data_IF_215218412612
#
_entry.id   IF_215218412612
#
_cell.length_a   1.000
_cell.length_b   1.000
_cell.length_c   1.000
_cell.angle_alpha   90.00
_cell.angle_beta   90.00
_cell.angle_gamma   90.00
#
_symmetry.space_group_name_H-M   'P 1'
#
loop_
_entity.id
_entity.type
_entity.pdbx_description
1 polymer ?
#
# COMPACT_ATOMS: atom_id res chain seq x y z
N UNK A 1 -2.80 -69.07 -13.48
CA UNK A 1 -1.64 -68.17 -12.65
C UNK A 1 -0.74 -67.08 -13.62
N UNK A 2 -1.37 -66.00 -13.25
CA UNK A 2 -1.15 -64.94 -12.23
C UNK A 2 0.77 -64.14 -12.49
N UNK A 3 1.02 -63.38 -13.95
CA UNK A 3 1.95 -62.09 -13.88
C UNK A 3 1.12 -61.43 -15.19
N UNK A 4 1.29 -60.47 -14.96
CA UNK A 4 2.06 -59.20 -14.50
C UNK A 4 0.92 -57.87 -14.08
N UNK A 5 0.93 -57.44 -13.24
CA UNK A 5 0.62 -56.29 -12.43
C UNK A 5 1.52 -55.35 -12.43
N UNK A 6 1.35 -54.61 -12.66
CA UNK A 6 1.67 -53.50 -13.72
C UNK A 6 1.73 -52.33 -11.72
N UNK A 7 3.20 -52.55 -11.71
CA UNK A 7 4.06 -51.62 -10.53
C UNK A 7 4.39 -50.55 -10.76
N UNK A 8 3.35 -49.10 -11.11
CA UNK A 8 3.73 -47.46 -11.25
C UNK A 8 2.72 -46.97 -11.03
N UNK A 9 2.91 -46.73 -9.33
CA UNK A 9 1.98 -45.97 -8.49
C UNK A 9 3.00 -45.41 -7.51
N UNK A 10 3.01 -44.16 -7.24
CA UNK A 10 3.41 -43.49 -5.92
C UNK A 10 5.15 -42.81 -6.26
N UNK A 11 5.38 -41.37 -6.91
CA UNK A 11 6.05 -40.99 -6.39
C UNK A 11 6.05 -39.64 -7.61
N UNK A 12 4.78 -38.91 -7.43
CA UNK A 12 4.49 -37.81 -7.65
C UNK A 12 4.26 -36.38 -6.72
N UNK A 13 4.49 -36.40 -5.57
CA UNK A 13 3.35 -35.44 -4.91
C UNK A 13 5.08 -35.18 -3.73
N UNK A 14 5.80 -34.11 -4.57
CA UNK A 14 6.95 -33.36 -3.90
C UNK A 14 7.05 -32.21 -4.69
N UNK A 15 6.61 -31.39 -5.48
CA UNK A 15 6.03 -30.02 -5.81
C UNK A 15 4.97 -29.55 -5.57
N UNK A 16 4.66 -29.51 -4.16
CA UNK A 16 3.17 -28.19 -3.79
C UNK A 16 3.60 -27.45 -2.17
N UNK A 17 4.78 -27.59 -2.02
CA UNK A 17 5.05 -27.27 -0.35
C UNK A 17 6.64 -26.79 -0.90
N UNK A 18 6.65 -25.55 -0.88
CA UNK A 18 8.20 -24.68 -0.66
C UNK A 18 8.13 -23.39 -1.85
N UNK A 19 7.58 -22.58 -1.90
CA UNK A 19 8.52 -21.37 -1.94
C UNK A 19 8.83 -20.51 -3.52
N UNK A 20 8.06 -19.31 -4.16
CA UNK A 20 7.81 -18.94 -5.17
C UNK A 20 7.04 -18.35 -6.27
N UNK A 21 6.92 -17.72 -5.91
CA UNK A 21 6.41 -15.99 -6.96
C UNK A 21 4.81 -16.02 -6.65
N UNK A 22 4.30 -14.75 -6.58
CA UNK A 22 3.25 -14.75 -7.16
C UNK A 22 1.87 -13.39 -6.58
N UNK A 23 2.36 -13.76 -4.56
CA UNK A 23 2.16 -12.49 -3.68
C UNK A 23 3.25 -12.42 -2.92
N UNK A 24 3.66 -10.78 -2.83
CA UNK A 24 4.78 -10.59 -2.10
C UNK A 24 4.30 -10.00 -1.13
N UNK A 25 4.03 -10.65 0.22
CA UNK A 25 3.57 -9.81 1.09
C UNK A 25 4.16 -8.56 1.54
N UNK A 26 3.43 -7.29 1.74
CA UNK A 26 4.37 -6.08 2.11
C UNK A 26 4.47 -5.69 3.93
N UNK A 27 6.05 -5.90 3.79
CA UNK A 27 5.69 -4.81 5.42
C UNK A 27 5.37 -3.61 5.28
N UNK A 28 5.21 -2.71 4.97
CA UNK A 28 4.00 -1.67 4.45
C UNK A 28 3.41 -1.39 3.57
N UNK A 29 2.55 -1.00 3.57
CA UNK A 29 1.54 -0.80 2.77
C UNK A 29 1.04 0.46 2.52
N UNK A 30 1.12 1.35 1.86
CA UNK A 30 -0.28 2.76 1.60
C UNK A 30 -0.68 2.47 0.64
N UNK A 31 -2.03 2.35 0.37
CA UNK A 31 -3.09 1.73 -0.81
C UNK A 31 -3.89 3.27 -0.83
N UNK A 32 -3.83 4.25 -1.54
CA UNK A 32 -4.83 5.45 -1.72
C UNK A 32 -5.89 4.89 -2.91
N UNK A 33 -7.09 5.77 -2.62
CA UNK A 33 -8.04 5.45 -3.87
C UNK A 33 -8.40 7.21 -3.51
N UNK A 34 -7.85 7.72 -4.92
CA UNK A 34 -8.23 9.14 -4.72
C UNK A 34 -9.21 9.75 -5.89
N UNK A 35 -10.02 10.37 -5.65
CA UNK A 35 -10.99 10.88 -5.93
C UNK A 35 -10.94 12.42 -7.07
N UNK A 36 -11.85 12.64 -7.68
CA UNK A 36 -11.19 13.78 -8.74
C UNK A 36 -11.26 15.18 -8.04
N UNK A 37 -12.23 15.22 -6.95
CA UNK A 37 -12.19 16.44 -5.69
C UNK A 37 -11.23 16.69 -4.73
N UNK A 38 -10.16 15.59 -5.10
CA UNK A 38 -9.03 15.63 -3.74
C UNK A 38 -9.54 14.88 -2.44
N UNK A 39 -10.81 14.50 -2.33
CA UNK A 39 -10.83 13.35 -1.54
C UNK A 39 -10.17 12.26 -1.39
N UNK A 40 -9.88 11.35 -0.44
CA UNK A 40 -9.34 10.02 -0.72
C UNK A 40 -9.67 9.20 0.59
N UNK A 41 -9.38 7.83 0.11
CA UNK A 41 -9.51 6.63 1.18
C UNK A 41 -8.24 6.08 0.79
N UNK A 42 -7.06 6.23 1.82
CA UNK A 42 -6.04 5.52 2.22
C UNK A 42 -6.09 4.10 3.38
N UNK A 43 -5.95 2.55 2.72
CA UNK A 43 -5.85 1.89 3.38
C UNK A 43 -3.81 1.72 3.80
N UNK A 44 -3.87 1.40 5.14
CA UNK A 44 -2.32 1.12 5.46
C UNK A 44 -2.12 -0.35 6.19
N UNK A 45 -1.23 -0.97 5.77
CA UNK A 45 -1.09 -2.19 6.28
C UNK A 45 0.38 -2.22 6.18
N UNK A 46 0.40 -2.69 7.65
CA UNK A 46 1.77 -2.60 7.79
C UNK A 46 1.80 -3.55 8.87
N UNK A 47 3.23 -4.16 9.68
CA UNK A 47 3.58 -4.37 10.58
C UNK A 47 3.67 -3.17 11.67
N UNK A 48 3.51 -3.92 13.21
CA UNK A 48 3.81 -2.98 13.98
C UNK A 48 5.15 -2.13 14.42
N UNK A 49 6.34 -2.82 13.57
CA UNK A 49 7.51 -2.73 13.96
C UNK A 49 7.83 -2.01 12.71
N UNK A 50 6.71 -2.16 11.72
CA UNK A 50 7.25 -0.90 10.45
C UNK A 50 6.90 0.48 10.36
N UNK A 51 5.76 0.22 11.36
CA UNK A 51 4.80 1.82 11.92
C UNK A 51 6.44 2.15 12.79
N UNK A 52 6.84 1.89 13.95
CA UNK A 52 7.64 2.27 14.82
C UNK A 52 8.87 3.09 14.00
N UNK A 53 9.51 1.79 13.31
CA UNK A 53 10.83 2.09 12.46
C UNK A 53 10.53 3.29 11.36
N UNK A 54 9.60 3.21 10.34
CA UNK A 54 9.41 4.20 9.14
C UNK A 54 8.63 5.26 9.94
N UNK A 55 8.12 5.63 10.82
CA UNK A 55 7.20 6.50 11.13
C UNK A 55 7.35 7.06 12.69
N UNK A 56 8.59 6.72 13.25
CA UNK A 56 8.87 6.99 14.70
C UNK A 56 7.82 6.88 15.42
N UNK A 57 6.56 5.78 14.93
CA UNK A 57 5.59 5.35 16.07
C UNK A 57 6.22 4.80 17.34
N UNK A 58 5.39 4.63 18.27
CA UNK A 58 6.01 3.41 20.04
C UNK A 58 4.90 2.51 20.97
N UNK A 59 4.71 1.99 19.54
CA UNK A 59 3.71 0.45 20.09
C UNK A 59 4.82 -0.38 21.13
N UNK A 60 4.17 -1.31 22.06
CA UNK A 60 4.59 -2.14 22.25
C UNK A 60 4.92 -3.25 21.11
N UNK A 61 6.19 -3.32 20.78
CA UNK A 61 6.53 -4.82 20.02
C UNK A 61 6.54 -6.16 20.48
N UNK A 62 6.26 -6.31 22.12
CA UNK A 62 6.58 -8.01 22.82
C UNK A 62 5.44 -8.94 21.49
N UNK A 63 5.63 -9.87 21.28
CA UNK A 63 5.28 -10.22 20.21
C UNK A 63 3.88 -11.11 21.04
N UNK A 64 3.91 -11.19 22.13
CA UNK A 64 2.54 -11.89 22.88
C UNK A 64 1.40 -11.00 23.83
N UNK A 65 1.68 -9.94 22.74
CA UNK A 65 1.18 -9.01 23.58
C UNK A 65 0.07 -8.44 22.47
N UNK A 66 -1.26 -8.23 22.69
CA UNK A 66 -2.36 -7.65 21.93
C UNK A 66 -1.93 -6.54 20.85
N UNK A 67 -2.28 -6.34 20.06
CA UNK A 67 -2.17 -4.34 19.14
C UNK A 67 -2.76 -3.75 20.27
N UNK A 68 -3.31 -2.52 20.91
CA UNK A 68 -3.77 -1.72 20.95
C UNK A 68 -4.51 -0.97 19.75
N UNK A 69 -5.64 -1.22 19.90
CA UNK A 69 -6.53 -0.54 18.12
C UNK A 69 -6.71 1.01 18.77
N UNK A 70 -7.15 1.54 19.92
CA UNK A 70 -7.03 2.72 20.69
C UNK A 70 -6.31 3.35 20.44
N UNK A 71 -4.91 2.85 20.68
CA UNK A 71 -3.64 3.73 20.29
C UNK A 71 -3.54 3.80 18.39
N UNK A 72 -3.26 2.62 18.02
CA UNK A 72 -3.43 3.06 17.02
C UNK A 72 -4.47 3.80 16.12
N UNK A 73 -5.48 3.95 16.69
CA UNK A 73 -6.56 5.04 15.92
C UNK A 73 -6.44 6.23 16.23
N UNK A 74 -5.74 6.82 17.50
CA UNK A 74 -5.50 7.89 17.90
C UNK A 74 -4.28 8.28 16.97
N UNK A 75 -3.32 7.55 16.81
CA UNK A 75 -2.58 7.67 15.76
C UNK A 75 -2.31 8.03 14.65
N UNK A 76 -3.50 7.51 14.08
CA UNK A 76 -3.50 7.70 12.62
C UNK A 76 -5.03 9.15 12.85
N UNK A 77 -5.53 9.76 14.10
CA UNK A 77 -6.58 10.50 14.03
C UNK A 77 -6.07 11.89 13.76
N UNK A 78 -6.56 13.07 13.12
CA UNK A 78 -6.49 13.98 13.34
C UNK A 78 -7.41 14.95 12.45
N UNK A 79 -6.89 16.08 12.17
CA UNK A 79 -7.98 17.62 11.97
C UNK A 79 -8.25 16.72 10.35
N UNK A 80 -7.54 16.27 10.27
CA UNK A 80 -7.67 16.10 8.77
C UNK A 80 -7.84 14.88 8.27
N UNK A 81 -7.99 13.66 9.58
CA UNK A 81 -7.94 12.34 9.11
C UNK A 81 -9.22 11.78 10.04
N UNK A 82 -9.94 11.23 8.95
CA UNK A 82 -11.33 9.77 9.89
C UNK A 82 -10.81 8.57 9.18
N UNK A 83 -10.77 8.15 10.78
CA UNK A 83 -10.18 6.76 10.87
C UNK A 83 -11.41 5.56 10.90
N UNK A 84 -11.91 4.72 9.78
CA UNK A 84 -13.15 3.97 10.48
C UNK A 84 -13.33 2.53 10.57
N UNK A 85 -11.76 1.93 10.40
CA UNK A 85 -11.59 0.63 10.48
C UNK A 85 -10.24 0.75 11.03
N UNK A 86 -9.90 0.17 12.28
CA UNK A 86 -8.38 -0.58 12.60
C UNK A 86 -8.90 -2.27 12.74
N UNK A 87 -7.90 -3.12 12.06
CA UNK A 87 -7.70 -4.71 12.17
C UNK A 87 -6.77 -4.93 12.32
N UNK A 88 -6.04 -5.59 13.38
CA UNK A 88 -4.95 -5.92 14.09
C UNK A 88 -5.17 -7.66 13.16
N UNK A 89 -4.03 -8.00 13.21
CA UNK A 89 -3.71 -9.60 12.30
C UNK A 89 -2.65 -10.08 12.34
N UNK A 90 -2.18 -11.30 12.48
CA UNK A 90 -0.46 -11.79 12.42
C UNK A 90 0.23 -12.80 10.78
N UNK A 91 1.00 -12.59 10.85
CA UNK A 91 1.72 -13.28 9.56
C UNK A 91 3.32 -13.44 10.15
N UNK A 92 3.37 -14.53 9.47
CA UNK A 92 4.99 -15.10 10.07
C UNK A 92 5.31 -14.86 11.54
N UNK A 93 4.54 -15.01 12.57
CA UNK A 93 4.60 -14.56 13.69
C UNK A 93 4.92 -13.39 14.21
N UNK A 94 4.94 -12.04 13.15
CA UNK A 94 4.52 -10.79 13.61
C UNK A 94 3.44 -9.94 13.77
N UNK A 95 3.46 -9.07 14.09
CA UNK A 95 1.74 -8.53 14.53
C UNK A 95 1.74 -7.18 13.31
N UNK A 96 0.24 -7.30 12.56
CA UNK A 96 0.19 -6.28 11.98
C UNK A 96 -1.16 -5.79 12.12
N UNK A 97 -1.41 -4.23 11.62
CA UNK A 97 -2.71 -3.67 11.45
C UNK A 97 -2.57 -3.44 10.13
N UNK A 98 -4.03 -3.37 9.64
CA UNK A 98 -4.64 -2.79 8.50
C UNK A 98 -5.91 -1.68 9.35
N UNK A 99 -5.32 0.05 8.52
CA UNK A 99 -6.53 0.68 9.14
C UNK A 99 -6.88 1.59 7.90
N UNK A 100 -7.99 1.46 7.90
CA UNK A 100 -8.66 2.58 7.06
C UNK A 100 -9.04 3.64 7.15
N UNK A 101 -8.52 4.93 6.19
CA UNK A 101 -8.30 6.13 6.96
C UNK A 101 -8.88 6.95 5.80
N UNK A 102 -9.76 7.78 5.88
CA UNK A 102 -10.68 8.96 4.71
C UNK A 102 -10.30 10.43 5.30
N UNK A 103 -9.75 10.90 3.85
CA UNK A 103 -9.13 12.34 4.19
C UNK A 103 -9.95 13.10 3.24
N UNK A 104 -10.75 14.57 3.19
CA UNK A 104 -10.78 15.68 2.65
C UNK A 104 -10.47 16.18 1.39
N UNK A 105 -8.76 16.44 1.99
CA UNK A 105 -8.30 17.00 0.84
C UNK A 105 -6.68 16.37 1.17
N UNK A 106 -6.25 15.93 -0.20
CA UNK A 106 -5.07 14.78 -0.20
C UNK A 106 -4.09 15.29 0.38
N UNK A 107 -4.19 17.12 0.10
CA UNK A 107 -2.94 17.73 0.10
C UNK A 107 -2.27 18.03 1.23
N UNK A 108 -3.73 17.92 2.31
CA UNK A 108 -3.53 17.78 3.88
C UNK A 108 -3.12 16.55 4.64
N UNK A 109 -2.98 15.32 3.72
CA UNK A 109 -2.75 14.12 4.40
C UNK A 109 -1.83 14.27 5.12
N UNK A 110 -0.51 14.62 4.67
CA UNK A 110 0.63 14.83 5.65
C UNK A 110 0.86 15.56 6.73
N UNK A 111 0.01 16.49 7.04
CA UNK A 111 -0.56 17.00 8.56
C UNK A 111 -0.96 15.92 9.49
N UNK A 112 -1.00 14.86 9.04
CA UNK A 112 -1.48 13.33 10.26
C UNK A 112 0.15 12.66 10.47
N UNK A 113 0.30 12.65 11.63
CA UNK A 113 1.71 11.72 11.94
C UNK A 113 2.05 10.47 11.01
N UNK A 114 0.83 9.82 10.52
CA UNK A 114 1.29 8.60 9.50
C UNK A 114 1.33 8.84 8.38
N UNK A 115 1.73 10.36 8.14
CA UNK A 115 1.40 10.39 6.65
C UNK A 115 2.66 11.58 6.55
N UNK A 116 3.13 12.73 7.64
CA UNK A 116 4.09 13.57 7.63
C UNK A 116 5.32 13.83 6.72
N UNK A 117 5.39 11.77 6.78
CA UNK A 117 6.79 12.07 6.12
C UNK A 117 6.75 11.74 4.68
N UNK A 118 5.37 12.58 4.02
CA UNK A 118 5.64 12.74 2.44
C UNK A 118 5.07 13.51 2.21
N UNK A 119 5.24 14.80 1.32
CA UNK A 119 4.41 15.95 0.62
C UNK A 119 3.64 15.64 -0.66
N UNK A 120 2.05 16.01 -0.13
CA UNK A 120 1.13 15.34 -1.51
C UNK A 120 0.98 17.08 -1.68
N UNK A 121 0.71 16.62 -3.36
CA UNK A 121 0.43 17.49 -4.53
C UNK A 121 -0.76 17.14 -5.25
N UNK A 122 -1.98 17.72 -5.19
CA UNK A 122 -3.20 17.53 -6.51
C UNK A 122 -4.00 18.50 -6.61
N UNK A 123 -2.82 18.61 -8.27
CA UNK A 123 -4.07 20.03 -8.81
C UNK A 123 -4.10 20.04 -10.35
N UNK A 124 -5.46 21.03 -10.80
CA UNK A 124 -5.24 20.98 -11.92
C UNK A 124 -4.12 21.78 -12.79
N UNK A 125 -3.76 21.03 -14.12
CA UNK A 125 -2.61 21.80 -14.98
C UNK A 125 -3.24 21.73 -16.44
N UNK A 126 -2.93 22.61 -17.25
CA UNK A 126 -4.45 22.97 -18.32
C UNK A 126 -5.56 21.98 -18.52
N UNK A 127 -5.36 20.86 -18.94
CA UNK A 127 -6.81 19.63 -19.15
C UNK A 127 -6.23 18.63 -18.91
N UNK A 128 -5.34 18.49 -17.25
CA UNK A 128 -5.09 17.33 -16.40
C UNK A 128 -5.09 17.39 -15.20
N UNK A 129 -5.43 16.37 -14.07
CA UNK A 129 -4.74 16.54 -13.00
C UNK A 129 -3.86 15.82 -12.74
N UNK A 130 -2.51 16.55 -12.48
CA UNK A 130 -1.40 16.14 -11.77
C UNK A 130 -1.36 15.45 -10.18
N UNK A 131 -0.84 14.48 -9.92
CA UNK A 131 -1.13 14.04 -8.61
C UNK A 131 0.35 13.96 -8.30
N UNK A 132 1.09 14.55 -6.92
CA UNK A 132 2.77 13.98 -7.02
C UNK A 132 2.54 14.14 -4.87
N UNK A 133 3.42 12.50 -4.86
CA UNK A 133 3.53 12.55 -3.59
C UNK A 133 4.71 11.88 -3.43
N UNK A 134 5.85 12.95 -2.97
CA UNK A 134 7.13 12.89 -2.53
C UNK A 134 7.59 12.58 -0.87
N UNK A 135 7.84 10.94 -1.38
CA UNK A 135 8.63 10.44 -0.20
C UNK A 135 9.25 10.98 0.52
N UNK A 136 9.35 11.53 1.95
CA UNK A 136 10.56 11.81 2.69
C UNK A 136 11.23 10.53 3.20
N UNK A 137 12.65 11.20 3.83
CA UNK A 137 13.21 10.06 4.84
C UNK A 137 12.66 9.03 5.98
N UNK A 138 12.41 8.34 6.60
CA UNK A 138 12.17 7.79 7.36
C UNK A 138 12.75 7.98 8.80
N UNK A 139 11.87 7.56 10.33
CA UNK A 139 12.26 8.25 10.99
C UNK A 139 13.49 7.37 11.73
N UNK A 140 13.43 6.26 11.44
CA UNK A 140 14.89 5.07 11.20
C UNK A 140 14.62 4.79 12.89
N UNK A 141 13.86 4.55 13.20
CA UNK A 141 13.30 4.14 14.63
C UNK A 141 14.52 2.61 14.99
N UNK A 142 14.98 1.96 15.56
CA UNK A 142 15.62 1.39 15.98
C UNK A 142 14.42 0.28 16.71
N UNK A 143 14.16 -0.72 16.11
CA UNK A 143 13.09 -1.93 16.77
C UNK A 143 13.61 -3.05 17.12
N UNK A 144 14.91 -3.23 17.48
CA UNK A 144 15.40 -4.50 17.36
C UNK A 144 15.27 -5.84 16.63
N UNK A 145 15.41 -6.85 17.15
CA UNK A 145 15.35 -8.09 16.26
C UNK A 145 14.02 -8.22 16.56
N UNK A 146 13.08 -8.01 15.01
CA UNK A 146 11.96 -7.91 14.73
C UNK A 146 11.20 -9.35 13.72
N UNK A 147 13.02 -10.23 13.36
CA UNK A 147 12.51 -11.31 12.21
C UNK A 147 12.47 -10.58 10.92
N UNK A 148 13.29 -9.88 10.72
CA UNK A 148 13.67 -8.84 9.37
C UNK A 148 15.14 -9.47 8.76
N UNK A 149 14.61 -9.40 7.86
CA UNK A 149 15.55 -9.79 6.35
C UNK A 149 16.19 -8.81 5.90
N UNK A 150 15.61 -7.26 6.02
CA UNK A 150 15.54 -5.99 4.94
C UNK A 150 15.12 -6.56 3.42
N UNK A 151 15.45 -7.91 3.51
CA UNK A 151 14.19 -7.79 1.84
C UNK A 151 13.00 -7.75 2.06
N UNK A 152 12.01 -7.84 3.32
CA UNK A 152 10.31 -6.73 3.28
C UNK A 152 10.64 -5.63 2.06
N UNK A 153 9.24 -5.83 1.45
CA UNK A 153 8.63 -4.62 0.80
C UNK A 153 8.20 -3.77 1.10
N UNK A 154 8.25 -2.77 1.43
CA UNK A 154 7.56 -1.43 1.32
C UNK A 154 7.23 -0.89 -0.08
N UNK A 155 5.54 -1.15 -0.08
CA UNK A 155 4.78 -0.60 -0.75
C UNK A 155 3.92 0.73 -1.34
N UNK A 156 3.92 1.68 -2.13
CA UNK A 156 3.01 2.72 -2.24
C UNK A 156 1.95 2.34 -3.33
N UNK A 157 0.68 2.30 -3.22
CA UNK A 157 -0.50 1.91 -4.04
C UNK A 157 -1.33 2.96 -4.72
N UNK A 158 -1.52 3.32 -5.90
CA UNK A 158 -2.69 4.53 -6.30
C UNK A 158 -3.39 4.32 -7.34
N UNK A 159 -4.78 4.44 -6.57
CA UNK A 159 -5.79 3.87 -7.22
C UNK A 159 -6.42 5.39 -8.11
N UNK A 160 -6.43 5.38 -9.21
CA UNK A 160 -6.86 6.54 -9.79
C UNK A 160 -8.01 6.64 -10.48
N UNK A 161 -8.81 8.14 -10.33
CA UNK A 161 -10.05 7.97 -11.15
C UNK A 161 -10.85 7.86 -12.28
N UNK A 162 -9.59 8.68 -13.48
CA UNK A 162 -9.66 8.50 -14.40
C UNK A 162 -8.40 7.79 -14.82
N UNK A 163 -9.01 8.17 -16.59
CA UNK A 163 -7.24 7.54 -17.74
C UNK A 163 -6.53 8.29 -17.40
N UNK A 164 -5.24 7.52 -17.12
CA UNK A 164 -4.07 7.62 -16.70
C UNK A 164 -2.85 8.19 -18.16
N UNK A 165 -2.64 9.22 -18.13
CA UNK A 165 -1.65 9.87 -19.25
C UNK A 165 -0.31 9.89 -18.77
N UNK A 166 0.08 9.54 -17.70
CA UNK A 166 2.02 9.55 -18.05
C UNK A 166 1.75 9.28 -16.03
N UNK A 167 3.34 8.06 -15.93
CA UNK A 167 3.06 8.24 -14.79
C UNK A 167 4.60 7.70 -14.84
N UNK A 168 5.23 7.32 -13.74
CA UNK A 168 6.98 7.11 -13.48
C UNK A 168 7.04 6.12 -13.47
N UNK A 169 6.26 5.25 -12.31
CA UNK A 169 5.61 3.54 -12.04
C UNK A 169 6.76 2.53 -12.90
N UNK A 170 7.34 2.94 -13.80
CA UNK A 170 7.51 1.96 -15.09
C UNK A 170 6.70 1.57 -15.46
N UNK A 171 7.04 0.62 -17.29
CA UNK A 171 5.93 0.94 -17.90
C UNK A 171 5.48 -0.37 -17.57
N UNK A 172 5.55 -1.59 -16.88
CA UNK A 172 4.57 -2.57 -17.25
C UNK A 172 3.89 -2.50 -15.45
N UNK A 173 3.92 -0.81 -15.13
CA UNK A 173 3.37 -1.03 -13.75
C UNK A 173 1.95 -0.42 -14.21
N UNK A 174 1.21 -0.12 -15.39
CA UNK A 174 0.07 0.04 -15.84
C UNK A 174 -0.84 -1.23 -15.16
N UNK A 175 -1.38 -1.24 -13.82
CA UNK A 175 -2.29 -2.29 -13.42
C UNK A 175 -3.73 -1.77 -13.87
N UNK A 176 -4.60 -2.87 -14.30
CA UNK A 176 -6.20 -2.58 -14.81
C UNK A 176 -6.50 -1.36 -14.89
N UNK A 177 -5.14 -0.60 -15.70
CA UNK A 177 -5.81 0.81 -16.46
C UNK A 177 -5.74 1.83 -15.92
N UNK A 178 -5.67 2.00 -14.65
CA UNK A 178 -6.06 2.93 -13.63
C UNK A 178 -5.23 2.61 -12.02
N UNK A 179 -4.47 1.83 -11.54
CA UNK A 179 -3.30 1.23 -10.69
C UNK A 179 -1.92 1.57 -10.71
N UNK A 180 -1.33 1.88 -10.26
CA UNK A 180 0.03 2.50 -9.83
C UNK A 180 -0.05 2.01 -8.73
N UNK A 181 1.81 1.37 -9.25
CA UNK A 181 2.21 0.59 -7.59
C UNK A 181 4.13 0.78 -7.35
N UNK A 182 4.56 1.63 -6.41
CA UNK A 182 5.85 1.67 -6.92
C UNK A 182 6.05 1.12 -5.26
N UNK A 183 7.67 0.18 -5.24
CA UNK A 183 8.06 -0.76 -4.46
C UNK A 183 9.34 -0.35 -3.71
N UNK A 184 9.89 -0.91 -2.97
CA UNK A 184 11.18 -0.75 -2.52
C UNK A 184 11.75 -1.45 -1.50
N UNK A 185 12.56 -1.93 -1.15
CA UNK A 185 13.30 -2.59 -0.21
C UNK A 185 13.24 -1.66 1.67
N UNK A 186 12.71 -2.38 2.16
CA UNK A 186 12.57 -2.13 3.37
C UNK A 186 13.30 -1.46 4.20
N UNK A 187 14.76 -2.42 3.81
CA UNK A 187 16.05 -1.77 4.16
C UNK A 187 16.42 -0.44 3.41
N UNK A 188 16.07 0.18 2.33
CA UNK A 188 16.52 1.36 1.41
C UNK A 188 15.48 2.19 2.05
N UNK A 189 14.16 2.06 2.19
CA UNK A 189 13.36 3.21 2.93
C UNK A 189 13.70 3.32 4.12
N UNK A 190 14.38 2.26 4.98
CA UNK A 190 14.96 2.66 6.35
C UNK A 190 15.84 3.64 6.11
N UNK A 191 17.43 3.39 5.04
CA UNK A 191 17.51 4.51 4.93
C UNK A 191 17.29 5.73 4.40
N UNK A 192 16.17 5.76 3.74
CA UNK A 192 15.52 7.34 3.61
C UNK A 192 15.75 7.45 2.16
N UNK A 193 16.25 6.71 1.15
CA UNK A 193 16.72 6.59 -0.33
C UNK A 193 14.98 7.13 -1.20
N UNK A 194 14.97 8.01 -1.63
CA UNK A 194 14.33 8.91 -2.58
C UNK A 194 13.13 8.14 -3.46
N UNK A 195 12.07 8.82 -2.93
CA UNK A 195 10.97 8.25 -3.94
C UNK A 195 9.83 9.16 -4.12
N UNK A 196 9.41 9.26 -5.38
CA UNK A 196 8.37 10.36 -5.79
C UNK A 196 7.61 9.45 -6.72
N UNK A 197 6.17 9.63 -5.76
CA UNK A 197 5.33 9.01 -7.18
C UNK A 197 4.59 10.28 -7.88
N UNK A 198 4.56 9.91 -9.17
CA UNK A 198 3.86 11.31 -10.52
C UNK A 198 2.82 10.74 -11.10
N UNK A 199 1.91 11.12 -11.26
CA UNK A 199 1.02 10.51 -12.15
C UNK A 199 -0.03 11.32 -12.55
N UNK A 200 -0.49 11.82 -14.31
CA UNK A 200 -1.41 12.69 -14.95
C UNK A 200 -2.55 11.95 -15.18
N UNK A 201 -3.46 12.37 -14.94
CA UNK A 201 -5.03 11.98 -15.18
C UNK A 201 -5.60 13.18 -15.93
N UNK A 202 -6.71 12.45 -16.50
CA UNK A 202 -8.36 13.28 -17.45
C UNK A 202 -8.78 13.80 -16.65
N UNK A 203 -9.39 15.13 -16.70
CA UNK A 203 -10.29 15.66 -15.70
C UNK A 203 -11.40 14.88 -15.44
N UNK A 204 -12.13 13.63 -16.39
CA UNK A 204 -13.14 13.57 -16.50
C UNK A 204 -12.96 11.65 -15.67
N UNK A 205 -14.17 11.08 -14.86
CA UNK A 205 -14.24 10.09 -14.40
C UNK A 205 -14.23 9.17 -15.76
N UNK A 206 -13.46 7.81 -15.55
CA UNK A 206 -13.72 6.32 -16.24
C UNK A 206 -14.78 6.30 -16.21
N UNK A 207 -15.80 6.08 -15.22
CA UNK A 207 -17.05 5.84 -14.75
C UNK A 207 -18.40 6.85 -15.39
N UNK A 208 -18.10 8.17 -16.13
CA UNK A 208 -18.57 9.25 -16.69
C UNK A 208 -18.47 9.55 -17.77
N UNK A 209 -17.09 8.54 -17.83
CA UNK A 209 -16.94 8.35 -19.47
C UNK A 209 -17.33 6.99 -20.26
N UNK A 210 -17.95 5.90 -19.48
CA UNK A 210 -18.15 5.08 -19.33
C UNK A 210 -20.08 4.98 -19.99
N UNK A 211 -20.17 5.71 -18.88
CA UNK A 211 -21.85 6.22 -18.42
C UNK A 211 -22.47 6.90 -19.93
N UNK A 212 -21.25 7.56 -20.60
CA UNK A 212 -21.75 8.46 -21.61
C UNK A 212 -21.53 7.81 -22.67
N UNK A 213 -20.88 6.94 -23.32
CA UNK A 213 -20.85 5.68 -23.92
C UNK A 213 -21.95 5.13 -24.44
N UNK A 214 -22.33 4.42 -23.59
CA UNK A 214 -23.71 3.92 -23.34
C UNK A 214 -25.19 4.81 -23.25
N UNK A 215 -24.82 5.75 -22.75
CA UNK A 215 -26.18 6.95 -22.88
C UNK A 215 -26.43 7.46 -24.11
N UNK A 216 -25.61 7.64 -24.79
CA UNK A 216 -25.25 8.23 -25.85
C UNK A 216 -26.08 7.47 -27.16
N UNK A 217 -26.46 6.31 -26.95
CA UNK A 217 -26.58 5.11 -27.88
C UNK A 217 -28.14 4.67 -27.62
N UNK A 218 -28.79 5.70 -27.10
CA UNK A 218 -30.63 5.52 -26.82
C UNK A 218 -31.02 6.80 -27.07
#
# INVERSE_FOLDING_TARGET
MRVFAALALIAATAIACGGGGIFRPYEYEEEMYLSLDGTATVNVNTSVAALDALRGASFDLRPNVAVDRNAVRDYFSSPQTRVSRVTPYRRSNRRFVQVRVDVDDVTRLGEAAPFAWSRYRFAREDNLYVYRQTIGASARKDVGDVGWTGRETVAFRLHLPSKITYHNAGPDNLKRGNILVWEQPLADRVKGEPLTLDARMETQSILYRTLWLFGATF
#
